data_IF_348270011900
#
_entry.id   IF_348270011900
#
_cell.length_a   1.000
_cell.length_b   1.000
_cell.length_c   1.000
_cell.angle_alpha   90.00
_cell.angle_beta   90.00
_cell.angle_gamma   90.00
#
_symmetry.space_group_name_H-M   'P 1'
#
loop_
_entity.id
_entity.type
_entity.pdbx_description
1 polymer ?
#
# COMPACT_ATOMS: atom_id res chain seq x y z
N UNK A 1 8.66 25.94 0.95
CA UNK A 1 7.42 25.84 1.31
C UNK A 1 7.09 24.24 1.32
N UNK A 2 7.00 23.93 1.98
CA UNK A 2 6.86 22.37 2.64
C UNK A 2 5.55 21.85 1.94
N UNK A 3 5.31 21.26 0.91
CA UNK A 3 4.28 20.13 0.21
C UNK A 3 3.58 19.75 1.73
N UNK A 4 1.87 19.93 1.64
CA UNK A 4 1.64 19.35 2.51
C UNK A 4 1.72 17.74 1.72
N UNK A 5 1.60 16.84 2.88
CA UNK A 5 2.18 15.42 2.54
C UNK A 5 1.12 14.61 2.67
N UNK A 6 -0.27 15.24 3.05
CA UNK A 6 -1.30 14.37 2.75
C UNK A 6 -1.88 13.53 1.95
N UNK A 7 -2.15 12.18 2.09
CA UNK A 7 -2.86 11.17 0.96
C UNK A 7 -4.16 11.83 1.07
N UNK A 8 -4.58 11.99 -0.01
CA UNK A 8 -6.26 12.51 -0.52
C UNK A 8 -6.83 10.96 -0.71
N UNK A 9 -8.00 11.25 0.10
CA UNK A 9 -8.95 9.78 0.21
C UNK A 9 -9.24 9.17 -1.14
N UNK A 10 -9.34 9.88 -2.20
CA UNK A 10 -9.22 9.69 -3.76
C UNK A 10 -8.26 8.40 -4.19
N UNK A 11 -7.27 8.17 -3.16
CA UNK A 11 -6.10 7.73 -3.79
C UNK A 11 -5.98 6.43 -2.64
N UNK A 12 -7.00 6.20 -2.09
CA UNK A 12 -7.19 4.97 -1.04
C UNK A 12 -8.37 4.14 -1.61
N UNK A 13 -8.24 2.81 -2.32
CA UNK A 13 -9.10 1.88 -3.00
C UNK A 13 -8.94 0.87 -2.19
N UNK A 14 -10.51 0.60 -1.83
CA UNK A 14 -10.41 -0.73 -0.95
C UNK A 14 -10.08 -1.85 -2.25
N UNK A 15 -9.60 -2.82 -1.75
CA UNK A 15 -9.17 -3.88 -2.90
C UNK A 15 -10.52 -4.81 -2.54
N UNK A 16 -11.60 -4.60 -3.63
CA UNK A 16 -12.43 -5.54 -3.75
C UNK A 16 -12.37 -6.60 -4.77
N UNK A 17 -12.17 -7.97 -4.70
CA UNK A 17 -11.95 -8.73 -5.79
C UNK A 17 -12.79 -9.01 -6.47
N UNK A 18 -14.07 -8.31 -6.62
CA UNK A 18 -15.13 -8.46 -7.45
C UNK A 18 -15.49 -7.88 -8.48
N UNK A 19 -14.37 -6.67 -8.56
CA UNK A 19 -14.24 -5.86 -10.04
C UNK A 19 -13.74 -5.77 -10.93
N UNK A 20 -12.46 -7.43 -11.09
CA UNK A 20 -12.44 -8.04 -12.01
C UNK A 20 -13.23 -9.22 -13.14
N UNK A 21 -14.09 -8.34 -14.34
CA UNK A 21 -14.78 -9.03 -14.95
C UNK A 21 -13.83 -10.24 -15.51
N UNK A 22 -14.37 -11.48 -15.32
CA UNK A 22 -13.97 -12.38 -15.71
C UNK A 22 -13.49 -12.61 -17.10
N UNK A 23 -13.64 -11.68 -18.26
CA UNK A 23 -13.41 -11.01 -19.35
C UNK A 23 -12.11 -10.45 -19.88
N UNK A 24 -11.07 -10.26 -18.63
CA UNK A 24 -9.51 -9.68 -18.94
C UNK A 24 -8.82 -10.71 -18.57
N UNK A 25 -9.30 -12.18 -18.86
CA UNK A 25 -8.06 -13.08 -19.12
C UNK A 25 -8.18 -13.19 -19.75
N UNK A 26 -7.08 -12.54 -20.90
CA UNK A 26 -6.57 -12.87 -22.07
C UNK A 26 -5.68 -13.51 -21.78
N UNK A 27 -6.10 -15.44 -21.86
CA UNK A 27 -5.58 -16.31 -22.22
C UNK A 27 -6.53 -17.55 -22.00
N UNK A 28 -7.19 -17.50 -23.26
CA UNK A 28 -7.44 -18.36 -23.99
C UNK A 28 -6.60 -19.37 -24.57
N UNK A 29 -6.11 -20.64 -23.75
CA UNK A 29 -5.40 -21.51 -24.23
C UNK A 29 -6.61 -22.09 -25.09
N UNK A 30 -5.84 -21.91 -26.91
CA UNK A 30 -6.74 -22.48 -27.93
C UNK A 30 -6.57 -23.86 -27.34
N UNK A 31 -7.75 -24.40 -27.28
CA UNK A 31 -8.23 -25.83 -27.11
C UNK A 31 -8.35 -26.53 -27.89
N UNK A 32 -7.55 -26.35 -29.37
CA UNK A 32 -6.87 -26.98 -30.51
C UNK A 32 -6.62 -28.24 -29.88
N UNK A 33 -6.79 -29.61 -29.47
CA UNK A 33 -6.31 -30.12 -29.08
C UNK A 33 -4.41 -30.62 -28.44
N UNK A 34 -4.38 -30.80 -27.32
CA UNK A 34 -3.33 -31.16 -26.76
C UNK A 34 -3.09 -32.80 -26.17
N UNK A 35 -2.92 -33.17 -27.20
CA UNK A 35 -2.67 -35.00 -26.26
C UNK A 35 -2.07 -35.11 -25.15
N UNK A 36 -2.25 -36.64 -24.53
CA UNK A 36 -2.33 -36.79 -22.86
C UNK A 36 -1.12 -37.11 -22.07
N UNK A 37 0.08 -36.25 -22.93
CA UNK A 37 1.57 -36.22 -21.94
C UNK A 37 1.93 -35.22 -21.26
N UNK A 38 1.97 -35.68 -20.10
CA UNK A 38 2.72 -34.72 -19.03
C UNK A 38 2.60 -33.01 -19.02
N UNK A 39 1.13 -32.84 -18.43
CA UNK A 39 1.51 -31.52 -18.30
C UNK A 39 0.91 -31.21 -16.70
N UNK A 40 2.51 -31.23 -15.99
CA UNK A 40 2.82 -30.42 -15.06
C UNK A 40 2.67 -28.80 -15.03
N UNK A 41 1.33 -29.01 -14.86
CA UNK A 41 0.20 -27.32 -14.96
C UNK A 41 0.73 -26.73 -13.55
N UNK A 42 1.70 -25.89 -13.39
CA UNK A 42 2.09 -25.08 -12.83
C UNK A 42 0.95 -23.93 -12.37
N UNK A 43 0.14 -24.04 -11.35
CA UNK A 43 -1.04 -23.40 -11.11
C UNK A 43 -0.55 -21.90 -10.97
N UNK A 44 -1.22 -21.00 -11.75
CA UNK A 44 -1.30 -20.02 -12.23
C UNK A 44 -1.22 -18.93 -10.67
N UNK A 45 -0.30 -17.96 -10.57
CA UNK A 45 0.01 -17.14 -9.33
C UNK A 45 -1.23 -15.90 -9.80
N UNK A 46 -1.81 -15.71 -8.79
CA UNK A 46 -2.62 -14.70 -8.37
C UNK A 46 -2.19 -14.06 -7.04
N UNK A 47 -1.85 -12.28 -7.95
CA UNK A 47 -1.62 -11.77 -6.39
C UNK A 47 -2.17 -11.39 -5.17
N UNK A 48 -3.41 -11.05 -5.67
CA UNK A 48 -4.43 -10.88 -4.34
C UNK A 48 -3.82 -12.25 -3.35
N UNK A 49 -4.09 -13.61 -3.47
CA UNK A 49 -3.52 -14.60 -2.88
C UNK A 49 -2.11 -14.40 -2.27
N UNK A 50 -1.38 -13.57 -2.90
CA UNK A 50 -0.09 -13.47 -1.85
C UNK A 50 -0.49 -12.20 -1.59
N UNK A 51 -1.32 -11.16 -1.16
CA UNK A 51 -0.84 -10.25 -0.75
C UNK A 51 -1.91 -9.79 0.28
N UNK A 52 -3.43 -10.26 0.03
CA UNK A 52 -4.54 -9.49 0.57
C UNK A 52 -5.08 -10.85 1.61
N UNK A 53 -4.37 -10.32 2.89
CA UNK A 53 -4.70 -11.49 4.15
C UNK A 53 -5.99 -10.86 4.51
N UNK A 54 -6.58 -10.39 4.40
CA UNK A 54 -8.46 -10.03 4.89
C UNK A 54 -8.55 -9.14 3.92
N UNK A 55 -9.54 -9.53 2.79
CA UNK A 55 -10.30 -8.63 1.39
C UNK A 55 -10.89 -7.56 1.63
N UNK A 56 -11.60 -7.64 3.34
CA UNK A 56 -12.75 -6.82 3.69
C UNK A 56 -11.73 -5.26 4.64
N UNK A 57 -10.76 -5.97 4.41
CA UNK A 57 -9.67 -5.02 5.70
C UNK A 57 -8.78 -4.45 4.71
N UNK A 58 -8.46 -4.56 3.71
CA UNK A 58 -7.27 -4.55 2.43
C UNK A 58 -7.43 -3.41 1.28
N UNK A 59 -6.60 -2.14 1.70
CA UNK A 59 -6.43 -1.15 0.98
C UNK A 59 -5.26 -1.01 -0.04
N UNK A 60 -5.25 -0.76 -1.53
CA UNK A 60 -4.41 -0.09 -2.29
C UNK A 60 -4.10 1.75 -2.21
N UNK A 61 -3.17 1.91 -1.56
CA UNK A 61 -2.51 3.49 -1.53
C UNK A 61 -1.63 3.69 -2.51
N UNK A 62 -1.94 5.15 -3.23
CA UNK A 62 -0.93 5.55 -4.05
C UNK A 62 0.05 6.17 -2.83
N UNK A 63 1.07 6.43 -3.05
CA UNK A 63 2.29 7.36 -2.10
C UNK A 63 2.15 8.30 -3.22
N UNK A 64 1.84 10.13 -2.51
CA UNK A 64 1.79 11.02 -3.29
C UNK A 64 3.42 11.99 -2.59
N UNK A 65 4.21 11.46 -1.98
CA UNK A 65 5.29 12.11 -1.17
C UNK A 65 6.35 11.14 -1.16
N UNK A 66 7.37 12.20 -0.94
CA UNK A 66 9.30 11.60 -1.11
C UNK A 66 9.53 11.66 0.79
N UNK A 67 8.31 11.77 1.53
CA UNK A 67 8.36 11.70 2.69
C UNK A 67 8.93 10.64 3.46
N UNK A 68 9.09 8.69 3.20
CA UNK A 68 9.95 8.11 3.50
C UNK A 68 10.80 7.54 2.74
N UNK A 69 11.24 8.36 1.57
CA UNK A 69 12.40 7.82 0.84
C UNK A 69 13.41 6.94 1.00
N UNK A 70 14.03 7.54 2.56
CA UNK A 70 15.05 6.48 2.97
C UNK A 70 14.73 5.00 3.26
N UNK A 71 13.83 4.68 2.84
CA UNK A 71 12.57 3.79 3.06
C UNK A 71 12.52 3.24 1.69
N UNK A 72 12.94 3.76 0.51
CA UNK A 72 12.99 3.54 -0.93
C UNK A 72 11.70 4.15 -1.44
N UNK A 73 10.80 4.44 -0.84
CA UNK A 73 9.04 4.74 -0.55
C UNK A 73 8.82 6.12 -1.44
N UNK A 74 8.48 6.38 -2.35
CA UNK A 74 8.54 7.66 -3.35
C UNK A 74 6.88 8.08 -3.39
N UNK A 75 6.79 9.13 -4.24
CA UNK A 75 5.41 9.28 -4.98
C UNK A 75 5.45 8.29 -6.20
N UNK A 76 4.86 7.58 -6.19
CA UNK A 76 3.95 6.89 -7.20
C UNK A 76 3.96 5.24 -7.06
N UNK A 77 4.80 5.42 -6.06
CA UNK A 77 4.64 3.89 -5.35
C UNK A 77 3.61 3.38 -5.04
N UNK A 78 2.95 2.26 -5.20
CA UNK A 78 2.13 1.47 -4.47
C UNK A 78 2.37 0.30 -3.42
N UNK A 79 1.56 1.05 -2.25
CA UNK A 79 0.99 0.28 -1.05
C UNK A 79 0.22 -0.48 -1.19
N UNK A 80 0.24 -1.67 0.08
CA UNK A 80 -0.86 -2.47 0.56
C UNK A 80 -1.12 -2.45 1.67
N UNK A 81 -2.19 -1.84 1.90
CA UNK A 81 -2.69 -1.58 3.26
C UNK A 81 -3.63 -2.48 4.70
N UNK A 82 -3.13 -3.47 5.38
CA UNK A 82 -4.07 -3.86 5.97
C UNK A 82 -4.54 -3.75 7.43
N UNK A 83 -5.75 -3.14 7.64
CA UNK A 83 -6.74 -2.57 8.35
C UNK A 83 -6.65 -3.44 10.06
N UNK A 84 -6.60 -4.78 9.54
CA UNK A 84 -7.01 -5.56 10.66
C UNK A 84 -5.86 -6.35 11.60
N UNK A 85 -4.37 -5.89 11.27
CA UNK A 85 -3.54 -6.09 11.71
C UNK A 85 -3.48 -5.37 12.71
N UNK A 86 -2.94 -5.89 14.01
CA UNK A 86 -2.22 -5.00 15.30
C UNK A 86 -1.25 -4.19 14.49
N UNK A 87 -1.13 -3.13 15.32
CA UNK A 87 0.33 -2.01 15.13
C UNK A 87 1.55 -2.47 16.60
N UNK A 88 2.52 -2.85 16.21
CA UNK A 88 3.72 -2.71 16.88
C UNK A 88 4.61 -1.52 16.49
N UNK A 89 5.59 -1.21 17.89
CA UNK A 89 6.51 0.19 17.74
C UNK A 89 7.44 -0.71 16.42
N UNK A 90 7.98 0.56 15.54
CA UNK A 90 8.28 -0.20 14.59
C UNK A 90 7.99 -0.09 13.05
N UNK A 91 7.16 -0.69 12.97
CA UNK A 91 5.85 -0.98 11.82
C UNK A 91 5.52 -0.17 11.13
N UNK A 92 5.82 0.43 9.62
CA UNK A 92 4.92 1.45 8.46
C UNK A 92 3.18 1.07 8.72
N UNK A 93 3.21 2.36 9.22
CA UNK A 93 1.85 2.49 9.20
C UNK A 93 1.03 3.24 8.51
N UNK A 94 -0.17 3.16 8.11
CA UNK A 94 -1.23 4.29 7.59
C UNK A 94 -1.76 4.95 8.65
N UNK A 95 -1.91 6.40 9.00
CA UNK A 95 -2.51 7.27 9.73
C UNK A 95 -3.24 8.18 9.76
N UNK A 96 -4.09 8.86 9.63
CA UNK A 96 -4.50 10.22 10.01
C UNK A 96 -3.72 11.03 11.26
N UNK A 97 -3.67 12.05 10.93
CA UNK A 97 -2.27 13.11 11.44
C UNK A 97 -2.39 14.44 11.52
N UNK A 98 -2.57 15.42 11.81
CA UNK A 98 -2.54 16.80 11.70
C UNK A 98 -3.39 16.93 10.61
N UNK A 99 -4.44 15.93 10.33
CA UNK A 99 -5.44 16.62 9.26
C UNK A 99 -5.47 15.87 7.68
N UNK A 100 -4.52 14.94 7.92
CA UNK A 100 -4.93 14.22 7.19
C UNK A 100 -4.03 13.20 7.00
N UNK A 101 -4.46 11.78 5.99
CA UNK A 101 -3.78 10.15 6.09
C UNK A 101 -2.11 10.73 5.33
N UNK A 102 -1.16 9.98 6.40
CA UNK A 102 0.28 10.16 6.22
C UNK A 102 0.54 8.14 6.21
N UNK A 103 1.73 7.60 5.62
CA UNK A 103 3.01 6.97 5.69
C UNK A 103 3.64 7.19 6.31
N UNK A 104 3.96 6.51 7.92
CA UNK A 104 4.95 6.91 8.82
C UNK A 104 5.25 5.37 9.68
N UNK A 105 6.61 5.45 9.81
CA UNK A 105 7.35 4.45 10.97
C UNK A 105 6.69 5.11 12.00
N UNK A 106 5.70 4.07 12.72
CA UNK A 106 5.06 4.13 14.40
C UNK A 106 5.88 3.84 15.71
N UNK A 107 6.41 4.87 16.45
CA UNK A 107 7.46 4.25 17.59
C UNK A 107 6.46 4.33 18.41
N UNK A 108 6.21 3.44 19.00
CA UNK A 108 5.06 3.59 20.43
C UNK A 108 5.92 3.37 21.72
N UNK A 109 5.57 4.62 22.85
CA UNK A 109 6.03 5.06 23.93
C UNK A 109 5.16 4.55 24.81
N UNK A 110 5.40 4.63 25.84
CA UNK A 110 4.49 4.59 27.22
C UNK A 110 2.67 5.07 27.10
N UNK A 111 3.47 5.87 26.80
CA UNK A 111 1.63 7.43 26.59
C UNK A 111 2.27 8.31 25.73
N UNK A 112 2.65 7.96 24.57
CA UNK A 112 2.89 8.85 23.42
C UNK A 112 3.42 7.60 22.21
N UNK A 113 2.82 8.25 21.04
CA UNK A 113 3.04 7.46 19.71
C UNK A 113 3.57 8.67 19.09
N UNK A 114 4.66 8.38 18.26
CA UNK A 114 5.44 9.14 17.61
C UNK A 114 5.60 8.38 16.34
N UNK A 115 5.35 9.43 14.78
CA UNK A 115 5.36 9.02 13.52
C UNK A 115 6.62 9.87 12.94
N UNK A 116 7.12 8.79 12.70
CA UNK A 116 8.70 9.07 11.99
C UNK A 116 8.63 8.92 10.23
N UNK A 117 9.26 9.83 9.39
CA UNK A 117 9.29 9.65 7.92
C UNK A 117 10.48 9.25 8.12
N UNK A 118 11.20 8.85 6.90
CA UNK A 118 12.13 8.54 6.67
C UNK A 118 12.94 9.51 5.53
N UNK A 119 12.91 10.99 5.79
CA UNK A 119 13.41 11.95 5.37
C UNK A 119 13.57 13.55 6.10
N UNK A 120 14.77 13.67 6.23
CA UNK A 120 15.10 14.98 6.80
C UNK A 120 14.48 16.11 7.46
N UNK A 121 13.68 16.37 5.92
CA UNK A 121 12.85 17.59 5.61
C UNK A 121 11.10 17.64 6.81
N UNK A 122 11.12 15.71 7.08
CA UNK A 122 9.89 15.82 7.57
C UNK A 122 9.94 14.93 9.07
N UNK A 123 9.42 16.90 10.12
CA UNK A 123 9.83 16.18 11.50
C UNK A 123 9.02 15.05 11.92
N UNK A 124 9.60 14.39 13.20
CA UNK A 124 8.54 13.13 13.74
C UNK A 124 7.14 14.11 13.90
N UNK A 125 6.59 13.44 13.59
CA UNK A 125 5.03 14.02 14.68
C UNK A 125 4.79 12.95 15.59
N UNK A 126 4.19 13.95 17.14
CA UNK A 126 3.74 13.30 18.18
C UNK A 126 2.43 13.61 18.15
N UNK A 127 2.05 12.10 18.43
CA UNK A 127 0.89 12.00 18.66
C UNK A 127 0.62 11.53 20.20
N UNK A 128 -0.16 12.65 20.79
CA UNK A 128 -0.79 12.46 21.94
C UNK A 128 -2.13 11.94 22.35
N UNK A 129 -2.83 11.56 23.24
CA UNK A 129 -3.76 10.51 23.54
C UNK A 129 -4.82 11.28 23.50
N UNK A 130 -4.87 13.09 23.47
CA UNK A 130 -6.14 13.75 23.44
C UNK A 130 -6.03 14.60 21.85
N UNK A 131 -5.00 13.93 21.11
CA UNK A 131 -4.91 14.98 19.34
C UNK A 131 -5.63 13.87 18.41
N UNK A 132 -5.75 14.82 17.26
CA UNK A 132 -6.36 14.43 15.99
C UNK A 132 -5.36 12.94 15.67
N UNK A 133 -5.10 11.83 16.37
CA UNK A 133 -4.16 10.05 15.70
C UNK A 133 -5.30 9.46 15.43
N UNK A 134 -5.32 9.20 14.29
CA UNK A 134 -5.78 7.58 14.00
C UNK A 134 -5.33 6.69 13.41
N UNK A 135 -5.08 5.24 14.06
CA UNK A 135 -4.54 4.66 13.71
C UNK A 135 -6.01 3.90 12.30
N UNK A 136 -4.95 3.49 11.57
CA UNK A 136 -5.76 2.86 9.90
C UNK A 136 -5.26 1.44 9.83
N UNK A 137 -4.12 1.61 9.34
CA UNK A 137 -3.74 0.17 9.17
C UNK A 137 -2.25 0.05 8.89
N UNK A 138 -1.66 -1.44 8.79
CA UNK A 138 -0.14 -1.52 8.59
C UNK A 138 0.08 -1.87 6.99
N UNK A 139 1.17 -0.77 7.13
CA UNK A 139 1.44 -1.52 5.23
C UNK A 139 2.53 -2.36 5.62
N UNK A 140 1.43 -3.58 4.30
CA UNK A 140 2.19 -4.76 4.10
C UNK A 140 3.00 -5.32 3.33
N UNK A 141 2.60 -4.34 2.42
CA UNK A 141 3.28 -4.58 0.89
C UNK A 141 3.70 -3.22 0.26
N UNK A 142 4.85 -2.97 -0.87
CA UNK A 142 5.51 -1.97 -1.25
C UNK A 142 6.23 -2.17 -2.39
N UNK A 143 4.83 -1.92 -4.13
CA UNK A 143 5.46 -1.83 -4.87
C UNK A 143 6.40 -0.94 -5.81
N UNK A 144 7.67 -0.87 -6.40
CA UNK A 144 8.08 -0.48 -6.81
C UNK A 144 8.25 -0.42 -8.23
N UNK A 145 7.20 0.23 -9.26
CA UNK A 145 7.24 -0.20 -10.66
C UNK A 145 8.79 0.81 -11.34
N UNK A 146 9.64 -0.22 -11.81
CA UNK A 146 10.33 0.88 -12.61
C UNK A 146 10.69 1.43 -13.85
N UNK A 147 9.62 1.50 -14.60
CA UNK A 147 8.96 2.17 -15.51
C UNK A 147 7.75 2.71 -15.20
N UNK A 148 8.11 4.47 -15.53
CA UNK A 148 7.04 5.43 -15.18
C UNK A 148 7.46 5.76 -16.57
N UNK A 149 6.09 5.30 -17.41
CA UNK A 149 5.82 5.59 -18.73
C UNK A 149 5.70 7.65 -18.77
N UNK A 150 6.56 7.94 -19.59
CA UNK A 150 5.97 10.20 -19.75
C UNK A 150 4.60 10.01 -20.42
N UNK A 151 4.20 11.82 -19.98
CA UNK A 151 3.18 11.89 -20.67
C UNK A 151 2.64 12.38 -21.78
N UNK A 152 4.05 12.22 -22.37
CA UNK A 152 4.40 11.90 -23.83
C UNK A 152 4.03 10.68 -24.67
N UNK A 153 4.08 9.43 -23.59
CA UNK A 153 3.71 8.05 -24.53
C UNK A 153 2.71 7.52 -24.09
N UNK A 154 1.65 7.89 -23.39
CA UNK A 154 0.19 7.90 -23.54
C UNK A 154 -0.87 8.72 -24.77
#
# INVERSE_FOLDING_TARGET
MIADDLLIPDEIILLDSRGWDEQFLGFQPTTGFASPANQDFKRACDLNELVVTNRDATYYVEMTTDSMVGERIRAGDRLIVDASRKVVSGTLIMAWADGGYRIRRIQLLDHISVLHASHPDYPPIYCHEDGDFQFFGVVTFVFFPPYQPTQDEL
#
